data_IF_813903652130
#
_entry.id   IF_813903652130
#
_cell.length_a   1.000
_cell.length_b   1.000
_cell.length_c   1.000
_cell.angle_alpha   90.00
_cell.angle_beta   90.00
_cell.angle_gamma   90.00
#
_symmetry.space_group_name_H-M   'P 1'
#
loop_
_entity.id
_entity.type
_entity.pdbx_description
1 polymer ?
#
# COMPACT_ATOMS: atom_id res chain seq x y z
N UNK A 1 5.54 -15.96 -12.91
CA UNK A 1 5.84 -17.81 -12.08
C UNK A 1 5.20 -17.46 -11.11
N UNK A 2 4.92 -16.35 -9.95
CA UNK A 2 3.61 -16.25 -9.02
C UNK A 2 2.37 -16.03 -9.84
N UNK A 3 2.57 -14.97 -11.23
CA UNK A 3 0.67 -15.08 -11.39
C UNK A 3 0.30 -16.45 -12.36
N UNK A 4 1.41 -16.69 -12.88
CA UNK A 4 0.64 -18.11 -13.36
C UNK A 4 0.27 -19.21 -12.07
N UNK A 5 1.49 -19.17 -11.20
CA UNK A 5 0.39 -20.27 -10.11
C UNK A 5 0.08 -19.51 -8.60
N UNK A 6 -0.57 -18.92 -8.69
CA UNK A 6 -1.24 -17.62 -7.76
C UNK A 6 -1.32 -18.70 -6.49
N UNK A 7 -1.86 -19.94 -6.04
CA UNK A 7 -2.32 -20.92 -5.23
C UNK A 7 -1.13 -21.44 -4.45
N UNK A 8 0.09 -21.26 -5.34
CA UNK A 8 1.04 -22.06 -4.22
C UNK A 8 2.07 -20.96 -3.51
N UNK A 9 1.20 -19.54 -3.54
CA UNK A 9 2.13 -18.85 -2.70
C UNK A 9 0.77 -18.44 -1.33
N UNK A 10 1.61 -17.75 -0.47
CA UNK A 10 0.67 -17.62 0.45
C UNK A 10 0.59 -15.96 0.22
N UNK A 11 -0.98 -15.72 0.13
CA UNK A 11 -1.30 -14.21 0.54
C UNK A 11 -1.89 -13.48 1.56
N UNK A 12 -1.38 -12.05 1.70
CA UNK A 12 -2.08 -11.19 2.68
C UNK A 12 -3.24 -10.35 2.56
N UNK A 13 -4.19 -10.14 2.83
CA UNK A 13 -5.16 -8.71 2.53
C UNK A 13 -5.03 -7.85 3.25
N UNK A 14 -4.28 -6.75 2.94
CA UNK A 14 -4.90 -5.65 3.99
C UNK A 14 -5.80 -4.44 3.42
N UNK A 15 -6.18 -4.10 4.54
CA UNK A 15 -8.26 -3.11 4.36
C UNK A 15 -8.12 -2.19 3.44
N UNK A 16 -6.56 -1.85 2.96
CA UNK A 16 -6.47 -0.61 1.52
C UNK A 16 -6.93 -1.11 0.85
N UNK A 17 -6.94 -2.32 0.58
CA UNK A 17 -7.54 -3.16 -1.62
C UNK A 17 -6.10 -3.62 -1.76
N UNK A 18 -5.18 -3.68 -0.84
CA UNK A 18 -4.07 -4.35 -1.50
C UNK A 18 -3.73 -6.28 -1.06
N UNK A 19 -3.85 -6.82 -2.10
CA UNK A 19 -3.05 -8.62 -2.14
C UNK A 19 -1.84 -8.34 -1.82
N UNK A 20 -1.03 -9.30 -1.08
CA UNK A 20 0.42 -9.00 -1.40
C UNK A 20 0.70 -10.74 -0.59
N UNK A 21 2.11 -11.32 -1.55
CA UNK A 21 2.84 -12.10 -1.34
C UNK A 21 4.57 -11.79 -1.65
N UNK A 22 5.13 -12.71 -0.66
CA UNK A 22 6.32 -12.44 -0.74
C UNK A 22 7.01 -13.05 -1.66
N UNK A 23 8.14 -12.96 -2.55
CA UNK A 23 8.97 -13.69 -3.52
C UNK A 23 10.14 -13.90 -2.97
N UNK A 24 10.50 -12.91 -1.70
CA UNK A 24 11.59 -13.32 -0.74
C UNK A 24 11.72 -12.68 0.34
N UNK A 25 12.46 -12.52 0.81
CA UNK A 25 12.48 -12.17 2.52
C UNK A 25 12.49 -10.37 2.19
N UNK A 26 12.86 -9.41 1.11
CA UNK A 26 12.72 -8.09 1.27
C UNK A 26 11.82 -7.65 -0.24
N UNK A 27 11.23 -8.73 -0.85
CA UNK A 27 10.74 -8.61 -2.29
C UNK A 27 9.45 -9.02 -1.77
N UNK A 28 7.95 -8.22 -2.25
CA UNK A 28 6.68 -8.60 -2.05
C UNK A 28 6.17 -7.90 -3.60
N UNK A 29 4.96 -9.15 -4.38
CA UNK A 29 4.37 -8.94 -4.70
C UNK A 29 3.18 -8.12 -4.65
N UNK A 30 2.66 -7.24 -5.20
CA UNK A 30 1.16 -6.75 -4.60
C UNK A 30 0.29 -6.54 -5.76
N UNK A 31 -1.52 -6.47 -5.49
CA UNK A 31 -2.25 -6.48 -6.40
C UNK A 31 -3.35 -5.73 -5.61
N UNK A 32 -3.79 -4.55 -6.48
CA UNK A 32 -4.75 -3.58 -6.17
C UNK A 32 -5.96 -3.64 -6.30
N UNK A 33 -7.21 -3.56 -5.59
CA UNK A 33 -8.58 -3.96 -6.24
C UNK A 33 -9.17 -3.08 -5.32
N UNK A 34 -10.18 -2.49 -5.32
CA UNK A 34 -11.34 -1.45 -4.83
C UNK A 34 -11.79 -1.74 -4.06
N UNK A 35 -12.71 -2.54 -4.24
CA UNK A 35 -13.58 -3.55 -3.85
C UNK A 35 -13.51 -4.08 -2.38
N UNK A 36 -11.96 -4.63 -2.30
CA UNK A 36 -11.31 -4.77 -0.88
C UNK A 36 -10.80 -3.74 0.18
N UNK A 37 -11.32 -2.17 -0.06
CA UNK A 37 -11.05 -1.17 0.54
C UNK A 37 -11.73 -1.34 1.89
N UNK A 38 -11.54 -1.49 2.72
CA UNK A 38 -12.47 -1.29 4.15
C UNK A 38 -12.74 -0.12 4.56
N UNK A 39 -14.26 0.52 5.13
CA UNK A 39 -14.66 1.12 5.43
C UNK A 39 -13.73 2.04 6.69
N UNK A 40 -13.63 2.98 6.80
CA UNK A 40 -12.83 3.96 8.01
C UNK A 40 -11.34 3.40 8.60
N UNK A 41 -10.38 2.64 7.48
CA UNK A 41 -8.96 2.11 7.35
C UNK A 41 -8.40 3.13 7.18
N UNK A 42 -7.69 3.90 7.84
CA UNK A 42 -6.42 4.89 7.09
C UNK A 42 -5.63 4.00 6.28
N UNK A 43 -5.20 4.75 5.06
CA UNK A 43 -4.65 4.56 3.93
C UNK A 43 -3.31 5.17 4.05
N UNK A 44 -3.47 6.60 5.05
CA UNK A 44 -1.69 7.39 5.06
C UNK A 44 -1.11 6.78 6.66
N UNK A 45 0.04 6.15 5.94
CA UNK A 45 1.03 6.02 6.78
C UNK A 45 2.37 5.93 6.03
N UNK A 46 3.41 5.77 6.93
CA UNK A 46 5.19 5.77 7.34
C UNK A 46 5.68 4.08 6.66
N UNK A 47 6.57 4.20 6.59
CA UNK A 47 7.22 2.58 6.59
C UNK A 47 8.43 2.89 7.41
N UNK A 48 8.91 1.31 8.13
CA UNK A 48 10.34 1.40 8.67
C UNK A 48 11.36 1.36 8.42
N UNK A 49 11.55 1.42 6.68
CA UNK A 49 12.49 1.10 5.78
C UNK A 49 12.18 1.71 4.61
N UNK A 50 13.32 2.25 3.76
CA UNK A 50 12.76 2.62 2.53
C UNK A 50 12.53 1.80 1.33
N UNK A 51 12.04 2.14 0.14
CA UNK A 51 11.71 1.07 -0.52
C UNK A 51 11.76 1.29 -2.16
N UNK A 52 12.10 0.62 -3.32
CA UNK A 52 11.43 1.27 -4.41
C UNK A 52 10.53 -0.22 -4.93
N UNK A 53 9.57 0.51 -6.09
CA UNK A 53 8.49 -0.22 -6.03
C UNK A 53 8.31 0.09 -7.38
N UNK A 54 7.99 -1.24 -8.96
CA UNK A 54 8.22 -1.40 -9.71
C UNK A 54 6.85 -1.15 -10.17
N UNK A 55 6.33 -0.80 -11.06
CA UNK A 55 4.80 -1.02 -11.88
C UNK A 55 4.78 -1.95 -13.01
N UNK A 56 4.70 -2.56 -12.37
CA UNK A 56 4.56 -3.95 -13.24
C UNK A 56 3.50 -3.53 -14.33
N UNK A 57 1.82 -3.34 -14.31
CA UNK A 57 1.11 -3.15 -14.75
C UNK A 57 -0.03 -2.26 -13.82
N UNK A 58 -0.17 -1.51 -14.65
CA UNK A 58 -1.58 -0.63 -14.52
C UNK A 58 -0.89 0.99 -13.74
N UNK A 59 -1.91 1.97 -12.71
CA UNK A 59 -0.97 2.55 -12.68
C UNK A 59 -1.50 3.00 -11.40
N UNK A 60 -0.57 3.95 -10.28
CA UNK A 60 -0.83 4.31 -8.78
C UNK A 60 -0.56 6.28 -9.12
N UNK A 61 -0.90 6.46 -7.80
CA UNK A 61 -0.61 8.08 -7.80
C UNK A 61 -0.14 7.60 -6.32
N UNK A 62 1.32 8.34 -5.93
CA UNK A 62 1.72 8.76 -4.77
C UNK A 62 1.89 9.56 -4.17
N UNK A 63 0.57 10.05 -2.97
CA UNK A 63 0.62 11.14 -1.97
C UNK A 63 1.39 10.88 -0.85
N UNK A 64 2.57 12.03 -0.95
CA UNK A 64 3.34 12.36 -0.02
C UNK A 64 3.19 13.97 1.25
N UNK A 65 3.17 13.35 2.60
CA UNK A 65 3.33 14.81 3.06
C UNK A 65 4.51 14.60 4.08
N UNK A 66 4.39 15.56 5.08
CA UNK A 66 5.44 16.11 5.53
C UNK A 66 4.50 16.16 7.14
N UNK A 67 5.08 15.82 8.14
CA UNK A 67 4.59 16.75 9.48
C UNK A 67 4.73 18.50 9.38
N UNK A 68 3.88 19.36 9.90
CA UNK A 68 4.18 20.51 10.10
C UNK A 68 4.02 21.28 11.64
N UNK A 69 4.82 22.00 11.92
CA UNK A 69 4.72 22.73 13.36
C UNK A 69 3.72 23.81 12.89
N UNK A 70 3.06 24.03 11.83
CA UNK A 70 2.34 25.37 11.37
C UNK A 70 1.19 24.45 11.07
N UNK A 71 0.27 25.78 11.60
CA UNK A 71 -1.60 25.20 11.11
C UNK A 71 -1.69 25.42 9.55
N UNK A 72 -1.17 25.12 8.38
CA UNK A 72 -0.82 25.44 7.37
C UNK A 72 -0.79 23.88 6.44
N UNK A 73 -1.62 22.93 6.99
CA UNK A 73 -2.31 21.62 6.49
C UNK A 73 -3.50 20.72 7.43
N UNK A 74 -3.39 19.79 7.13
CA UNK A 74 -4.64 18.67 7.85
C UNK A 74 -4.31 18.34 8.67
N UNK A 75 -5.05 18.16 9.96
CA UNK A 75 -5.07 17.86 11.45
C UNK A 75 -5.43 16.02 10.81
N UNK A 76 -4.30 15.36 12.16
CA UNK A 76 -4.34 13.68 12.05
C UNK A 76 -3.93 13.78 13.20
N UNK A 77 -4.35 12.53 13.67
CA UNK A 77 -3.70 11.45 15.36
C UNK A 77 -2.53 10.69 14.40
N UNK A 78 -1.01 10.89 14.71
CA UNK A 78 -0.43 9.98 14.22
C UNK A 78 -0.62 8.78 15.77
N UNK A 79 -0.44 7.56 14.99
CA UNK A 79 -0.53 6.72 15.92
C UNK A 79 0.55 5.89 15.28
N UNK A 80 1.42 5.00 16.48
CA UNK A 80 2.32 3.94 16.38
C UNK A 80 1.72 2.80 16.01
N UNK A 81 2.52 1.97 14.66
CA UNK A 81 1.92 1.12 14.34
C UNK A 81 3.47 -0.23 14.68
N UNK A 82 2.58 -1.35 15.74
CA UNK A 82 3.36 -2.48 16.22
C UNK A 82 3.23 -3.39 15.36
N UNK A 83 4.70 -3.69 14.85
CA UNK A 83 5.09 -5.08 14.25
C UNK A 83 4.78 -6.37 14.76
N UNK A 84 4.05 -7.17 14.16
CA UNK A 84 4.43 -8.65 14.70
C UNK A 84 2.88 -9.30 15.35
N UNK A 85 2.16 -8.00 16.32
CA UNK A 85 1.21 -8.59 16.65
C UNK A 85 0.03 -7.67 15.89
N UNK A 86 -1.47 -7.86 16.16
CA UNK A 86 -2.45 -7.48 15.43
C UNK A 86 -2.05 -5.63 15.89
N UNK A 87 -2.44 -4.90 15.00
CA UNK A 87 -1.89 -3.72 14.87
C UNK A 87 -2.81 -2.81 15.98
N UNK A 88 -2.03 -3.05 17.42
CA UNK A 88 -2.39 -1.88 17.77
C UNK A 88 -2.04 -0.40 17.97
N UNK A 89 -2.86 -0.01 17.77
CA UNK A 89 -2.97 1.75 17.78
C UNK A 89 -2.80 2.13 19.40
N UNK A 90 -1.13 2.26 20.18
CA UNK A 90 -1.02 2.35 21.12
C UNK A 90 -0.95 3.94 22.01
N UNK A 91 -0.74 5.01 20.99
CA UNK A 91 -0.73 5.95 21.92
C UNK A 91 -1.29 7.01 20.01
N UNK A 92 -2.08 8.05 20.35
CA UNK A 92 -2.66 9.14 19.18
C UNK A 92 -1.79 10.44 19.73
N UNK A 93 -0.65 10.86 18.65
CA UNK A 93 -0.53 12.49 19.10
C UNK A 93 -1.39 13.16 17.81
N UNK A 94 -1.89 14.20 17.97
CA UNK A 94 -2.33 14.94 17.07
C UNK A 94 -0.96 15.75 16.16
N UNK A 95 -1.02 15.63 15.37
CA UNK A 95 0.01 15.86 14.38
C UNK A 95 -0.93 17.06 12.72
N UNK A 96 -0.30 17.66 12.11
CA UNK A 96 -0.59 18.41 11.18
C UNK A 96 0.22 18.06 10.15
N UNK A 97 -0.19 17.19 9.11
CA UNK A 97 0.29 16.81 8.02
C UNK A 97 -0.22 18.10 6.71
N UNK A 98 0.82 18.65 5.97
CA UNK A 98 1.16 19.32 4.84
C UNK A 98 1.55 18.29 3.57
N UNK A 99 0.75 18.12 1.86
CA UNK A 99 1.22 18.17 0.78
C UNK A 99 2.37 18.56 0.28
N UNK A 100 3.25 17.60 0.07
CA UNK A 100 4.51 17.73 -0.18
C UNK A 100 4.87 17.60 -2.01
N UNK A 101 3.72 16.49 -2.16
CA UNK A 101 3.56 15.97 -3.46
C UNK A 101 3.02 14.81 -3.92
N UNK A 102 2.40 14.74 -5.20
CA UNK A 102 1.52 13.96 -6.09
C UNK A 102 2.06 13.58 -7.11
N UNK A 103 2.41 12.22 -6.65
CA UNK A 103 3.39 12.06 -8.54
C UNK A 103 2.75 10.41 -9.27
N UNK A 104 2.26 10.34 -10.38
CA UNK A 104 1.68 9.39 -10.86
C UNK A 104 2.73 8.74 -11.55
N UNK A 105 2.47 7.51 -11.41
CA UNK A 105 3.36 6.31 -11.68
C UNK A 105 2.67 5.06 -12.76
N UNK A 106 2.59 4.62 -13.81
CA UNK A 106 2.41 3.84 -14.98
C UNK A 106 3.40 2.80 -15.32
N UNK A 107 2.71 1.78 -16.24
CA UNK A 107 3.66 0.31 -16.50
C UNK A 107 4.96 1.07 -16.48
N UNK A 108 6.20 0.30 -16.08
CA UNK A 108 7.38 0.38 -16.80
C UNK A 108 8.13 1.46 -15.45
N UNK A 109 7.42 1.99 -14.88
CA UNK A 109 8.22 2.97 -14.04
C UNK A 109 8.63 2.36 -12.80
N UNK A 110 9.54 3.29 -12.34
CA UNK A 110 10.12 2.91 -10.78
C UNK A 110 9.81 4.11 -10.31
N UNK A 111 9.81 3.66 -8.91
CA UNK A 111 10.03 5.15 -7.93
C UNK A 111 10.74 4.54 -6.18
N UNK A 112 11.37 5.58 -5.97
CA UNK A 112 11.67 5.25 -4.63
C UNK A 112 11.04 5.94 -3.20
N UNK A 113 10.77 5.27 -2.30
CA UNK A 113 9.94 6.19 -1.28
C UNK A 113 11.05 5.79 -0.32
N UNK A 114 10.93 6.78 0.61
CA UNK A 114 11.79 7.34 2.00
C UNK A 114 11.33 6.52 3.05
N UNK A 115 11.75 6.00 4.05
CA UNK A 115 11.11 5.64 5.58
C UNK A 115 10.65 7.23 5.98
N UNK A 116 9.78 6.67 7.07
CA UNK A 116 8.80 7.67 7.38
C UNK A 116 8.55 8.83 7.24
N UNK A 117 8.02 8.98 5.23
CA UNK A 117 8.33 9.81 4.92
C UNK A 117 6.29 9.72 4.93
N UNK A 118 5.51 10.12 5.37
CA UNK A 118 3.83 9.81 4.90
C UNK A 118 3.38 9.67 3.63
N UNK A 119 2.70 8.49 3.61
CA UNK A 119 1.89 8.66 2.35
C UNK A 119 1.03 7.76 2.11
N UNK A 120 -0.04 7.48 0.77
CA UNK A 120 -0.80 6.65 0.76
C UNK A 120 -1.46 7.02 -1.02
N UNK A 121 -1.26 5.49 -1.54
CA UNK A 121 -1.55 4.51 -2.62
C UNK A 121 -2.84 5.17 -3.54
N UNK A 122 -3.21 5.85 -4.26
CA UNK A 122 -4.34 6.08 -5.13
C UNK A 122 -3.83 4.83 -6.40
N UNK A 123 -4.71 3.83 -6.94
CA UNK A 123 -4.75 3.29 -7.89
C UNK A 123 -5.82 2.56 -8.61
N UNK A 124 -5.78 1.67 -9.91
CA UNK A 124 -6.66 2.00 -10.82
C UNK A 124 -6.47 0.37 -10.41
N UNK A 125 -7.98 -0.93 -10.52
CA UNK A 125 -8.24 -1.65 -10.26
C UNK A 125 -7.23 -2.52 -11.15
N UNK A 126 -6.50 -3.78 -10.33
CA UNK A 126 -6.16 -4.85 -11.49
C UNK A 126 -4.18 -4.08 -11.35
N UNK A 127 -4.14 -2.90 -10.95
CA UNK A 127 -2.66 -2.59 -11.01
C UNK A 127 -1.91 -3.99 -10.07
N UNK A 128 -0.36 -3.68 -10.77
CA UNK A 128 0.57 -4.86 -10.73
C UNK A 128 1.55 -3.66 -9.49
N UNK A 129 2.05 -4.08 -8.48
CA UNK A 129 3.30 -3.47 -8.31
C UNK A 129 4.29 -4.67 -7.68
N UNK A 130 5.43 -4.37 -7.70
CA UNK A 130 7.08 -5.01 -7.17
C UNK A 130 7.50 -4.26 -6.19
N UNK A 131 7.39 -4.63 -4.90
CA UNK A 131 7.92 -3.58 -3.79
C UNK A 131 9.62 -4.21 -3.36
N UNK A 132 10.56 -3.59 -3.32
CA UNK A 132 11.62 -4.10 -2.93
C UNK A 132 12.03 -3.32 -1.80
N UNK A 133 11.95 -3.81 -0.87
CA UNK A 133 12.48 -3.34 0.87
C UNK A 133 14.41 -2.80 0.96
N UNK A 134 14.45 -1.59 1.05
CA UNK A 134 15.92 -1.18 1.02
C UNK A 134 16.09 -0.45 2.89
N UNK A 135 17.38 -0.50 2.85
CA UNK A 135 18.12 0.18 4.20
C UNK A 135 17.07 0.11 5.68
N UNK A 136 16.58 -2.02 5.71
CA UNK A 136 15.89 -2.41 6.96
C UNK A 136 16.68 -2.06 8.45
N UNK A 137 16.43 -1.10 9.24
CA UNK A 137 16.67 -1.30 9.85
C UNK A 137 15.88 -1.78 11.70
N UNK A 138 16.40 -2.95 12.43
CA UNK A 138 15.81 -3.52 13.24
C UNK A 138 14.73 -2.72 14.16
N UNK A 139 15.02 -1.49 14.37
CA UNK A 139 14.40 -0.56 15.93
C UNK A 139 13.76 0.86 15.33
N UNK A 140 13.43 0.46 13.51
CA UNK A 140 12.87 1.83 12.93
C UNK A 140 11.39 1.52 13.16
N UNK A 141 10.23 2.44 13.65
CA UNK A 141 9.36 2.67 13.56
C UNK A 141 8.33 2.57 12.54
N UNK A 142 7.00 2.38 12.34
CA UNK A 142 6.31 2.82 11.68
C UNK A 142 4.90 3.78 12.35
N UNK A 143 4.58 4.41 11.31
CA UNK A 143 2.97 4.93 11.83
C UNK A 143 2.10 5.37 10.93
N UNK A 144 0.45 5.25 11.16
CA UNK A 144 -0.25 5.06 10.72
C UNK A 144 -1.36 6.39 10.80
N UNK A 145 -1.47 7.72 10.46
CA UNK A 145 -2.51 8.81 10.47
C UNK A 145 -4.16 9.19 9.94
N UNK A 146 -4.63 8.90 11.45
CA UNK A 146 -5.78 8.99 11.15
C UNK A 146 -6.45 10.14 11.41
N UNK A 147 -7.79 10.29 10.12
CA UNK A 147 -8.43 11.74 10.49
C UNK A 147 -9.74 11.98 11.44
N UNK A 148 -9.64 12.70 12.09
CA UNK A 148 -11.35 13.05 13.05
C UNK A 148 -11.06 12.20 13.79
N UNK A 149 -11.34 12.67 15.20
CA UNK A 149 -11.76 12.39 17.03
C UNK A 149 -12.36 11.22 16.72
N UNK A 150 -13.76 11.26 16.27
CA UNK A 150 -14.83 10.71 16.36
C UNK A 150 -15.17 9.18 15.22
N UNK A 151 -14.08 8.72 14.95
CA UNK A 151 -14.36 7.46 13.77
C UNK A 151 -13.71 6.44 14.84
N UNK A 152 -14.34 5.66 14.84
CA UNK A 152 -13.92 3.78 14.89
C UNK A 152 -12.71 3.77 14.47
N UNK A 153 -11.83 3.83 14.24
CA UNK A 153 -10.60 3.59 13.87
C UNK A 153 -10.55 2.00 13.47
N UNK A 154 -10.21 1.23 12.53
CA UNK A 154 -10.00 -0.07 12.27
C UNK A 154 -8.68 -0.16 11.74
N UNK A 155 -8.38 -1.09 12.23
CA UNK A 155 -6.61 -1.71 11.66
C UNK A 155 -6.50 -2.16 10.63
N UNK A 156 -6.11 -1.84 9.77
CA UNK A 156 -5.65 -1.90 8.61
C UNK A 156 -4.78 -3.40 8.33
N UNK A 157 -4.07 -4.34 10.01
CA UNK A 157 -3.66 -5.23 10.26
C UNK A 157 -3.94 -6.44 8.77
N UNK A 158 -2.86 -6.81 8.22
CA UNK A 158 -2.66 -7.85 6.86
C UNK A 158 -3.47 -9.47 7.86
N UNK A 159 -4.69 -9.94 7.48
CA UNK A 159 -5.07 -11.22 6.94
C UNK A 159 -4.13 -12.35 6.23
N UNK A 160 -4.76 -13.44 6.72
CA UNK A 160 -4.54 -13.86 5.38
C UNK A 160 -5.67 -14.46 4.47
N UNK A 161 -5.61 -14.16 3.17
CA UNK A 161 -6.14 -14.24 1.89
C UNK A 161 -7.04 -15.96 1.58
N UNK A 162 -8.31 -15.56 1.65
CA UNK A 162 -8.70 -17.05 1.07
C UNK A 162 -8.69 -17.19 -0.59
N UNK A 163 -8.89 -18.12 -0.89
CA UNK A 163 -8.75 -18.30 -2.65
C UNK A 163 -9.50 -18.00 -3.33
N UNK A 164 -10.98 -17.42 -3.05
CA UNK A 164 -11.31 -16.66 -3.76
C UNK A 164 -11.05 -15.27 -4.03
N UNK A 165 -11.08 -14.75 -2.84
CA UNK A 165 -10.37 -13.29 -2.76
C UNK A 165 -9.12 -12.95 -3.46
N UNK A 166 -8.17 -14.57 -3.56
CA UNK A 166 -6.92 -14.68 -4.35
C UNK A 166 -7.60 -14.82 -5.76
N UNK A 167 -8.20 -15.41 -5.97
CA UNK A 167 -9.12 -15.25 -7.73
C UNK A 167 -9.50 -14.31 -8.04
N UNK A 168 -10.10 -13.69 -6.98
CA UNK A 168 -10.90 -12.47 -7.80
C UNK A 168 -9.86 -11.22 -8.05
N UNK A 169 -8.64 -11.19 -7.24
CA UNK A 169 -7.34 -9.97 -7.34
C UNK A 169 -7.27 -10.47 -8.54
N UNK A 170 -6.85 -11.70 -8.87
CA UNK A 170 -5.87 -12.21 -10.13
C UNK A 170 -6.94 -12.31 -11.55
N UNK A 171 -7.83 -12.14 -11.74
CA UNK A 171 -8.85 -12.19 -12.63
C UNK A 171 -8.91 -10.75 -13.20
N UNK A 172 -9.12 -9.88 -12.08
CA UNK A 172 -9.29 -7.95 -12.42
C UNK A 172 -7.99 -7.93 -12.90
N UNK A 173 -6.51 -8.12 -12.58
CA UNK A 173 -5.43 -8.20 -12.94
C UNK A 173 -5.07 -8.23 -14.32
N UNK A 174 -5.55 -9.80 -15.01
CA UNK A 174 -5.39 -10.23 -15.64
C UNK A 174 -6.20 -9.62 -17.15
N UNK A 175 -7.56 -9.47 -16.90
CA UNK A 175 -8.60 -8.45 -17.51
C UNK A 175 -7.68 -7.22 -17.82
N UNK A 176 -6.91 -6.61 -16.77
CA UNK A 176 -6.49 -4.95 -17.07
C UNK A 176 -5.33 -5.31 -18.52
N UNK A 177 -4.70 -6.39 -18.39
CA UNK A 177 -3.46 -6.68 -19.32
C UNK A 177 -3.68 -7.15 -20.61
N UNK A 178 -5.17 -7.74 -21.23
CA UNK A 178 -5.09 -7.70 -21.93
C UNK A 178 -5.66 -6.08 -22.94
N UNK A 179 -6.67 -5.39 -21.92
CA UNK A 179 -6.64 -3.99 -22.33
C UNK A 179 -5.72 -3.38 -22.81
N UNK A 180 -4.51 -3.71 -22.08
CA UNK A 180 -3.61 -2.54 -22.31
C UNK A 180 -2.59 -3.05 -23.19
N UNK A 181 -2.07 -4.38 -23.80
CA UNK A 181 -1.49 -5.20 -25.14
C UNK A 181 -2.26 -4.93 -26.15
N UNK A 182 -1.50 -3.86 -27.28
CA UNK A 182 -1.43 -3.48 -28.24
C UNK A 182 -2.02 -4.88 -28.98
N UNK A 183 -3.33 -4.74 -30.00
CA UNK A 183 -3.22 -6.05 -30.55
C UNK A 183 -2.67 -5.35 -31.62
N UNK A 184 -1.33 -6.35 -31.84
CA UNK A 184 -0.44 -6.59 -33.48
C UNK A 184 -1.71 -6.82 -34.70
N UNK A 185 -2.27 -6.19 -35.41
CA UNK A 185 -3.16 -6.72 -36.43
C UNK A 185 -1.85 -6.83 -37.63
N UNK A 186 -2.16 -8.40 -38.17
CA UNK A 186 -1.18 -8.68 -39.18
C UNK A 186 -1.39 -8.24 -40.02
#
# INVERSE_FOLDING_TARGET
>A
KVMENPFDYEWELQGFGMLRTYIDKDTRLQIWLKDFIVPNVTDVHTHPWDFESFIYQGQITNHCWKESSKLDGVSFDRCLILTGEKAYVKERTPVILKVIGNQKYTRGMVYSHEKHVPHRIDFIDGTITVLTKQNIQEDSLAYSYVMGIDNEWVSAAPRLATNNEIKKFIDVASKLNKETTPTIQD
#
